data_IF_106478863690
#
_entry.id   IF_106478863690
#
_cell.length_a   1.000
_cell.length_b   1.000
_cell.length_c   1.000
_cell.angle_alpha   90.00
_cell.angle_beta   90.00
_cell.angle_gamma   90.00
#
_symmetry.space_group_name_H-M   'P 1'
#
loop_
_entity.id
_entity.type
_entity.pdbx_description
1 polymer ?
#
# COMPACT_ATOMS: atom_id res chain seq x y z
N UNK A 1 9.49 -11.59 7.18
CA UNK A 1 9.87 -10.90 6.15
C UNK A 1 8.83 -9.51 7.25
N UNK A 2 10.57 -8.37 7.16
CA UNK A 2 10.57 -7.20 7.82
C UNK A 2 9.85 -5.93 7.27
N UNK A 3 9.58 -4.90 7.62
CA UNK A 3 9.11 -3.80 6.88
C UNK A 3 9.95 -2.81 6.46
N UNK A 4 11.20 -3.01 7.21
CA UNK A 4 12.76 -1.96 5.75
C UNK A 4 12.81 -3.25 5.09
N UNK A 5 12.96 -4.30 5.01
CA UNK A 5 13.27 -5.60 4.06
C UNK A 5 12.27 -4.96 2.59
N UNK A 6 10.99 -4.54 3.03
CA UNK A 6 9.82 -4.48 2.27
C UNK A 6 10.29 -2.98 1.48
N UNK A 7 10.61 -2.07 2.67
CA UNK A 7 10.62 -0.44 2.12
C UNK A 7 12.13 -0.48 1.48
N UNK A 8 13.15 -1.52 1.52
CA UNK A 8 14.14 -1.56 0.18
C UNK A 8 13.41 -2.16 -1.06
N UNK A 9 12.82 -2.68 -0.72
CA UNK A 9 12.42 -3.55 -2.11
C UNK A 9 11.72 -2.09 -3.17
N UNK A 10 10.17 -1.68 -2.37
CA UNK A 10 9.60 -0.76 -2.82
C UNK A 10 10.59 -0.06 -3.50
N UNK A 11 11.62 1.03 -2.79
CA UNK A 11 12.19 2.20 -3.09
C UNK A 11 13.42 1.34 -4.46
N UNK A 12 13.31 0.43 -4.59
CA UNK A 12 14.36 0.14 -5.84
C UNK A 12 13.58 -0.48 -6.84
N UNK A 13 12.88 -0.40 -6.28
CA UNK A 13 11.31 -0.82 -7.39
C UNK A 13 11.58 0.83 -8.37
N UNK A 14 10.37 1.91 -7.54
CA UNK A 14 10.44 2.96 -8.25
C UNK A 14 11.62 3.69 -8.44
N UNK A 15 12.58 3.59 -8.12
CA UNK A 15 13.68 3.49 -8.85
C UNK A 15 14.63 3.47 -10.15
N UNK A 16 14.29 1.72 -10.16
CA UNK A 16 14.63 1.52 -11.27
C UNK A 16 13.14 1.88 -12.66
N UNK A 17 12.01 2.19 -11.86
CA UNK A 17 10.84 1.98 -13.55
C UNK A 17 10.57 3.12 -13.66
N UNK A 18 11.04 4.38 -12.73
CA UNK A 18 10.22 5.92 -12.91
C UNK A 18 11.68 6.86 -13.39
N UNK A 19 11.82 7.72 -14.10
CA UNK A 19 12.16 8.81 -14.09
C UNK A 19 12.80 9.62 -12.74
N UNK A 20 14.34 9.79 -12.16
CA UNK A 20 13.81 10.83 -11.17
C UNK A 20 12.47 10.65 -10.23
N UNK A 21 12.43 9.89 -9.32
CA UNK A 21 11.01 9.75 -8.35
C UNK A 21 12.26 10.56 -6.97
N UNK A 22 10.83 11.12 -6.60
CA UNK A 22 11.65 11.77 -5.16
C UNK A 22 10.94 10.98 -3.56
N UNK A 23 11.98 10.11 -3.54
CA UNK A 23 11.52 9.22 -2.79
C UNK A 23 12.06 9.72 -1.35
N UNK A 24 11.23 9.58 0.15
CA UNK A 24 11.51 9.28 1.49
C UNK A 24 10.75 8.18 2.12
N UNK A 25 11.95 7.49 2.93
CA UNK A 25 11.65 6.72 3.69
C UNK A 25 11.25 7.52 5.26
N UNK A 26 10.06 6.82 6.12
CA UNK A 26 9.99 6.96 7.03
C UNK A 26 9.19 8.91 7.35
N UNK A 27 8.55 9.37 6.26
CA UNK A 27 8.50 11.01 5.91
C UNK A 27 7.42 11.10 7.12
N UNK A 28 7.59 11.99 7.90
CA UNK A 28 7.02 12.81 8.99
C UNK A 28 5.95 13.59 8.49
N UNK A 29 4.70 13.87 9.33
CA UNK A 29 4.05 14.69 9.15
C UNK A 29 3.18 15.31 10.45
N UNK A 30 3.37 16.88 10.01
CA UNK A 30 2.47 17.25 11.12
C UNK A 30 1.25 18.33 10.62
N UNK A 31 0.16 17.65 10.83
CA UNK A 31 -1.12 18.43 10.58
C UNK A 31 -1.58 18.97 12.05
N UNK A 32 -1.54 20.22 11.96
CA UNK A 32 -1.74 20.87 13.48
C UNK A 32 -1.57 19.81 15.18
N UNK A 33 -0.49 19.23 15.03
CA UNK A 33 -0.05 18.70 16.15
C UNK A 33 -0.26 17.15 16.10
N UNK A 34 -1.08 16.92 14.93
CA UNK A 34 -1.38 15.60 14.76
C UNK A 34 0.13 14.73 14.14
N UNK A 35 1.01 14.54 14.58
CA UNK A 35 2.25 13.55 14.22
C UNK A 35 2.33 12.28 13.90
N UNK A 36 2.69 11.98 12.49
CA UNK A 36 2.92 10.67 12.41
C UNK A 36 4.20 10.50 11.52
N UNK A 37 4.71 9.23 11.18
CA UNK A 37 5.60 8.45 10.31
C UNK A 37 4.97 7.79 9.16
N UNK A 38 5.08 7.71 7.42
CA UNK A 38 4.55 7.14 6.36
C UNK A 38 6.38 5.99 6.12
N UNK A 39 6.02 4.65 6.36
CA UNK A 39 6.81 3.95 5.96
C UNK A 39 7.87 4.73 4.37
N UNK A 40 6.59 4.65 3.28
CA UNK A 40 7.48 4.98 1.92
C UNK A 40 6.77 6.21 1.58
N UNK A 41 7.70 7.14 1.24
CA UNK A 41 6.35 8.28 0.39
C UNK A 41 7.39 8.41 -1.24
N UNK A 42 6.61 8.55 -1.90
CA UNK A 42 7.23 8.57 -3.47
C UNK A 42 6.66 9.48 -4.29
N UNK A 43 7.03 10.27 -5.12
CA UNK A 43 6.61 11.67 -5.45
C UNK A 43 7.21 11.66 -7.15
N UNK A 44 6.09 11.10 -8.02
CA UNK A 44 6.35 10.45 -9.58
C UNK A 44 5.79 12.42 -10.05
N UNK A 45 6.82 12.93 -11.06
CA UNK A 45 6.61 13.72 -11.92
C UNK A 45 6.02 13.90 -13.43
N UNK A 46 6.15 12.64 -14.04
CA UNK A 46 5.46 11.92 -15.21
C UNK A 46 4.78 10.88 -15.28
N UNK A 47 3.85 11.48 -15.90
CA UNK A 47 3.64 12.10 -16.96
C UNK A 47 2.64 13.27 -16.29
N UNK A 48 1.85 12.87 -15.26
CA UNK A 48 1.52 14.11 -14.41
C UNK A 48 2.08 13.42 -12.55
N UNK A 49 1.82 14.29 -11.87
CA UNK A 49 1.98 14.72 -10.54
C UNK A 49 1.31 13.68 -10.02
N UNK A 50 2.16 12.02 -9.24
CA UNK A 50 1.42 11.66 -8.03
C UNK A 50 2.36 11.24 -7.12
N UNK A 51 1.37 12.02 -6.11
CA UNK A 51 2.13 11.09 -4.57
C UNK A 51 2.12 9.81 -4.04
N UNK A 52 2.15 8.75 -3.84
CA UNK A 52 2.28 7.41 -3.30
C UNK A 52 2.60 7.63 -1.78
N UNK A 53 2.13 7.04 -1.14
CA UNK A 53 1.84 7.10 0.48
C UNK A 53 1.50 6.04 1.05
N UNK A 54 2.57 5.41 1.32
CA UNK A 54 2.51 3.63 1.62
C UNK A 54 2.99 3.71 3.33
N UNK A 55 2.29 2.71 3.56
CA UNK A 55 1.99 1.92 5.06
C UNK A 55 2.29 0.01 4.49
N UNK A 56 3.63 0.00 4.99
CA UNK A 56 3.89 -1.64 4.90
C UNK A 56 3.89 -2.11 6.44
N UNK A 57 3.38 -3.23 5.78
CA UNK A 57 2.81 -4.50 7.00
C UNK A 57 4.11 -5.69 6.90
N UNK A 58 4.66 -6.10 7.54
CA UNK A 58 5.22 -7.54 7.77
C UNK A 58 4.81 -8.17 8.88
N UNK A 59 5.53 -9.31 8.82
CA UNK A 59 4.71 -10.63 10.21
C UNK A 59 5.25 -10.07 11.34
N UNK A 60 6.11 -8.95 11.81
CA UNK A 60 6.07 -8.77 12.86
C UNK A 60 4.75 -7.69 13.68
N UNK A 61 4.58 -6.73 12.40
CA UNK A 61 3.69 -5.79 12.80
C UNK A 61 2.27 -6.15 12.94
N UNK A 62 2.07 -7.32 12.12
CA UNK A 62 0.96 -8.26 12.02
C UNK A 62 0.83 -8.81 13.10
N UNK A 63 1.70 -9.62 13.54
CA UNK A 63 1.93 -10.20 15.11
C UNK A 63 1.45 -9.22 16.26
N UNK A 64 1.87 -7.97 16.20
CA UNK A 64 2.02 -6.95 17.25
C UNK A 64 0.65 -6.67 17.44
N UNK A 65 -0.48 -6.03 16.36
CA UNK A 65 -1.33 -5.76 16.23
C UNK A 65 -2.46 -6.69 17.07
N UNK A 66 -3.55 -6.05 17.60
CA UNK A 66 -4.49 -6.50 18.37
C UNK A 66 -5.16 -6.84 17.85
N UNK A 67 -5.68 -6.67 16.22
CA UNK A 67 -6.32 -7.04 15.03
C UNK A 67 -6.31 -6.37 13.94
N UNK A 68 -7.20 -6.15 12.91
CA UNK A 68 -7.12 -5.80 11.63
C UNK A 68 -7.97 -4.02 11.75
N UNK A 69 -8.56 -4.09 13.13
CA UNK A 69 -8.65 -2.37 13.40
C UNK A 69 -7.56 -1.45 13.59
N UNK A 70 -6.75 -1.93 14.35
CA UNK A 70 -5.47 -1.46 14.63
C UNK A 70 -4.60 -1.21 13.47
N UNK A 71 -4.01 -2.03 12.42
CA UNK A 71 -3.39 -1.51 11.26
C UNK A 71 -4.24 -0.53 10.42
N UNK A 72 -5.39 -0.70 9.93
CA UNK A 72 -6.81 0.14 9.65
C UNK A 72 -6.70 1.81 10.86
N UNK A 73 -6.62 1.44 11.79
CA UNK A 73 -6.55 2.86 12.40
C UNK A 73 -5.29 3.48 12.05
N UNK A 74 -3.87 2.68 11.61
CA UNK A 74 -2.67 3.28 11.74
C UNK A 74 -2.88 4.08 10.44
N UNK A 75 -3.56 3.20 9.45
CA UNK A 75 -3.68 3.50 7.75
C UNK A 75 -4.65 4.60 7.69
N UNK A 76 -5.03 4.57 8.38
CA UNK A 76 -6.74 6.01 8.37
C UNK A 76 -6.25 7.41 9.19
N UNK A 77 -5.29 7.10 10.15
CA UNK A 77 -4.54 8.50 10.60
C UNK A 77 -3.92 9.12 9.45
N UNK A 78 -2.87 8.19 9.36
CA UNK A 78 -1.85 8.23 8.57
C UNK A 78 -2.76 9.29 6.77
N UNK A 79 -3.63 8.41 6.08
CA UNK A 79 -4.57 9.22 5.22
C UNK A 79 -4.96 10.06 5.41
N UNK A 80 -5.77 10.43 6.37
CA UNK A 80 -6.61 11.65 7.03
C UNK A 80 -5.54 12.70 7.04
N UNK A 81 -3.88 12.55 7.52
CA UNK A 81 -3.47 13.45 8.34
C UNK A 81 -2.04 14.05 7.72
N UNK A 82 -1.91 13.17 6.34
CA UNK A 82 -0.60 13.46 5.34
C UNK A 82 -0.54 14.29 4.66
N UNK A 83 -1.23 14.89 4.07
CA UNK A 83 -1.66 16.05 2.56
C UNK A 83 -2.33 17.10 3.87
N UNK A 84 -2.88 16.85 4.81
CA UNK A 84 -3.45 18.05 5.49
C UNK A 84 -2.11 18.81 6.01
N UNK A 85 -0.97 18.49 6.47
CA UNK A 85 0.59 19.06 6.70
C UNK A 85 0.21 19.65 5.51
N UNK A 86 0.80 20.94 5.34
CA UNK A 86 1.01 21.84 4.56
C UNK A 86 2.23 21.73 3.61
N UNK A 87 3.41 21.06 4.40
CA UNK A 87 4.50 20.66 4.09
C UNK A 87 4.34 19.49 2.59
N UNK A 88 3.07 18.58 2.90
CA UNK A 88 2.64 17.76 1.94
C UNK A 88 1.63 18.45 1.17
N UNK A 89 0.82 19.58 0.61
CA UNK A 89 -0.67 19.39 0.74
C UNK A 89 -0.59 19.45 -0.85
N UNK A 90 -1.55 18.66 -2.15
CA UNK A 90 -1.94 18.45 -2.70
C UNK A 90 -2.72 19.74 -3.29
N UNK A 91 -2.25 20.08 -4.48
CA UNK A 91 -3.06 21.52 -5.40
C UNK A 91 -3.83 21.15 -6.23
N UNK A 92 -4.76 21.16 -6.68
CA UNK A 92 -6.19 21.12 -7.25
C UNK A 92 -5.10 21.22 -9.05
N UNK A 93 -5.56 20.86 -9.72
CA UNK A 93 -5.05 21.07 -11.36
C UNK A 93 -6.02 20.53 -12.16
N UNK A 94 -6.40 21.89 -13.09
CA UNK A 94 -7.51 21.72 -14.11
C UNK A 94 -7.03 20.83 -14.96
N UNK A 95 -7.85 19.73 -15.73
CA UNK A 95 -7.81 18.83 -16.14
C UNK A 95 -7.43 17.80 -15.98
N UNK A 96 -6.56 17.95 -14.99
CA UNK A 96 -6.35 16.06 -14.17
C UNK A 96 -7.38 14.93 -14.20
N UNK A 97 -6.76 14.12 -15.04
CA UNK A 97 -7.51 12.54 -15.37
C UNK A 97 -7.50 11.59 -14.17
N UNK A 98 -5.75 11.69 -13.65
CA UNK A 98 -5.31 10.84 -12.81
C UNK A 98 -5.35 10.97 -11.74
N UNK A 99 -5.25 10.21 -10.14
CA UNK A 99 -5.49 10.54 -9.23
C UNK A 99 -3.77 11.40 -8.60
N UNK A 100 -3.90 12.33 -7.70
CA UNK A 100 -3.07 13.46 -7.15
C UNK A 100 -2.39 12.67 -6.13
N UNK A 101 -3.09 11.09 -5.61
CA UNK A 101 -2.44 10.92 -4.64
C UNK A 101 -2.93 9.18 -4.69
N UNK A 102 -2.31 8.50 -4.28
CA UNK A 102 -1.69 7.13 -3.77
C UNK A 102 -2.19 6.40 -2.57
N UNK A 103 -2.50 5.96 -1.89
CA UNK A 103 -2.70 5.93 -0.51
C UNK A 103 -2.69 4.34 -0.24
N UNK A 104 -1.51 3.75 -0.37
CA UNK A 104 -1.40 2.47 -0.22
C UNK A 104 -1.29 1.30 1.29
N UNK A 105 -1.68 0.45 1.11
CA UNK A 105 -1.57 -0.53 2.85
C UNK A 105 -0.95 -1.71 2.29
N UNK A 106 0.62 -2.04 2.28
CA UNK A 106 1.11 -3.11 1.38
C UNK A 106 1.22 -4.47 2.46
N UNK A 107 0.78 -5.42 2.50
CA UNK A 107 1.03 -6.42 3.23
C UNK A 107 2.22 -7.59 2.84
N UNK A 108 3.01 -8.03 3.30
CA UNK A 108 4.32 -8.95 2.59
C UNK A 108 3.54 -10.31 2.46
N UNK A 109 3.87 -10.74 1.52
CA UNK A 109 3.31 -12.14 0.88
C UNK A 109 3.83 -13.57 2.24
N UNK A 110 3.85 -13.25 2.87
CA UNK A 110 4.19 -14.60 3.76
C UNK A 110 2.75 -14.98 4.36
N UNK A 111 2.85 -15.85 4.94
CA UNK A 111 2.00 -16.70 5.32
C UNK A 111 0.65 -15.95 6.49
N UNK A 112 1.75 -15.55 7.77
CA UNK A 112 1.25 -14.83 8.93
C UNK A 112 0.72 -13.78 7.96
N UNK A 113 0.52 -12.45 7.23
CA UNK A 113 0.18 -11.76 6.68
C UNK A 113 -1.24 -12.39 5.60
N UNK A 114 -1.11 -13.49 4.98
CA UNK A 114 -1.89 -13.61 4.50
C UNK A 114 -3.40 -14.44 5.02
N UNK A 115 -2.59 -15.07 6.00
CA UNK A 115 -3.57 -15.66 7.21
C UNK A 115 -4.67 -14.57 7.74
N UNK A 116 -3.72 -13.30 8.01
CA UNK A 116 -4.68 -12.23 8.90
C UNK A 116 -5.35 -11.80 7.99
N UNK A 117 -5.29 -11.15 6.51
CA UNK A 117 -5.96 -10.87 5.94
C UNK A 117 -7.14 -11.49 5.65
N UNK A 118 -6.81 -12.97 5.10
CA UNK A 118 -7.65 -13.81 4.60
C UNK A 118 -8.88 -13.64 6.40
N UNK A 119 -8.48 -13.89 7.17
CA UNK A 119 -9.59 -13.82 8.62
C UNK A 119 -10.46 -12.74 8.95
N UNK A 120 -9.26 -11.25 8.39
CA UNK A 120 -10.42 -9.73 8.72
C UNK A 120 -10.61 -9.42 7.20
N UNK A 121 -11.04 -10.42 6.10
CA UNK A 121 -11.17 -9.91 4.93
C UNK A 121 -12.46 -8.93 4.64
N UNK A 122 -13.11 -9.07 5.04
CA UNK A 122 -14.22 -8.05 5.53
C UNK A 122 -14.23 -6.75 5.85
N UNK A 123 -13.52 -6.69 6.46
CA UNK A 123 -12.77 -5.08 7.02
C UNK A 123 -11.93 -4.45 5.95
N UNK A 124 -10.92 -5.32 5.12
CA UNK A 124 -10.21 -4.74 4.52
C UNK A 124 -10.98 -4.73 2.70
N UNK A 125 -11.47 -5.43 2.91
CA UNK A 125 -12.69 -5.44 1.65
C UNK A 125 -13.49 -4.23 1.48
N UNK A 126 -14.05 -3.57 3.04
CA UNK A 126 -14.66 -2.24 3.13
C UNK A 126 -14.07 -1.37 3.01
N UNK A 127 -13.00 -1.10 2.57
CA UNK A 127 -11.98 0.27 2.46
C UNK A 127 -12.55 0.83 0.99
N UNK A 128 -13.07 1.38 0.86
CA UNK A 128 -13.73 2.41 -0.47
C UNK A 128 -12.16 2.93 -1.00
N UNK A 129 -11.91 2.07 -2.19
CA UNK A 129 -10.75 2.64 -3.21
C UNK A 129 -10.91 3.87 -3.60
N UNK A 130 -12.18 4.92 -3.79
CA UNK A 130 -11.91 6.42 -4.59
C UNK A 130 -11.99 6.92 -2.95
N UNK A 131 -11.21 7.92 -3.30
CA UNK A 131 -10.60 8.47 -2.35
C UNK A 131 -10.69 10.23 -2.75
N UNK A 132 -10.53 11.46 -1.74
CA UNK A 132 -10.31 12.55 -2.09
C UNK A 132 -9.40 13.13 -0.99
N UNK A 133 -8.78 14.31 -1.38
CA UNK A 133 -7.81 15.15 -0.74
C UNK A 133 -8.63 16.58 -1.08
N UNK A 134 -9.28 17.27 -0.69
CA UNK A 134 -10.05 18.09 -0.82
C UNK A 134 -10.91 18.00 -1.95
N UNK A 135 -9.96 18.98 -2.89
CA UNK A 135 -10.72 18.54 -4.75
C UNK A 135 -9.90 17.59 -5.38
N UNK A 136 -8.95 17.24 -5.11
CA UNK A 136 -7.84 16.29 -6.08
C UNK A 136 -8.26 15.05 -5.77
N UNK A 137 -8.44 14.44 -6.40
CA UNK A 137 -8.96 12.62 -6.82
C UNK A 137 -8.03 11.43 -6.42
N UNK A 138 -7.84 10.82 -5.13
CA UNK A 138 -7.06 10.25 -4.89
C UNK A 138 -7.43 8.64 -4.59
N UNK A 139 -7.10 7.52 -4.99
CA UNK A 139 -7.21 6.11 -4.57
C UNK A 139 -6.62 5.95 -3.50
N UNK A 140 -7.46 4.60 -2.96
CA UNK A 140 -6.78 3.44 -1.82
C UNK A 140 -6.32 2.35 -2.02
N UNK A 141 -5.25 1.76 -1.54
CA UNK A 141 -5.42 0.28 -2.33
C UNK A 141 -4.60 -0.31 -1.03
N UNK A 142 -5.46 -1.48 -0.74
CA UNK A 142 -5.17 -2.16 0.45
C UNK A 142 -4.54 -3.94 -0.14
N UNK A 143 -3.27 -3.94 -0.67
CA UNK A 143 -2.92 -5.04 -1.45
C UNK A 143 -1.76 -5.43 -1.03
N UNK A 144 -1.52 -7.29 -1.44
CA UNK A 144 -0.48 -8.18 -1.30
C UNK A 144 0.95 -7.45 -1.87
N UNK A 145 1.91 -7.47 -1.78
CA UNK A 145 3.27 -7.17 -2.47
C UNK A 145 3.64 -8.74 -3.15
N UNK A 146 4.13 -7.84 -4.06
CA UNK A 146 4.81 -9.32 -5.77
C UNK A 146 6.01 -9.37 -5.90
N UNK A 147 6.78 -9.89 -6.30
CA UNK A 147 7.90 -10.13 -7.39
C UNK A 147 9.11 -9.55 -6.60
N UNK A 148 8.96 -9.50 -5.12
CA UNK A 148 9.93 -9.14 -4.02
C UNK A 148 11.56 -10.03 -4.22
N UNK A 149 11.37 -11.09 -4.48
CA UNK A 149 12.83 -11.49 -5.16
C UNK A 149 13.19 -11.56 -6.23
N UNK A 150 12.48 -10.97 -7.21
CA UNK A 150 12.61 -10.73 -8.58
C UNK A 150 13.57 -8.90 -8.99
N UNK A 151 13.70 -9.04 -10.61
CA UNK A 151 14.03 -7.71 -10.86
C UNK A 151 13.00 -6.42 -10.21
N UNK A 152 13.92 -5.76 -9.74
CA UNK A 152 13.11 -4.30 -8.67
C UNK A 152 11.85 -3.93 -10.02
N UNK A 153 12.24 -3.87 -11.30
CA UNK A 153 11.12 -3.87 -12.12
C UNK A 153 9.70 -4.90 -12.08
N UNK A 154 10.10 -5.95 -11.65
CA UNK A 154 8.73 -6.95 -11.63
C UNK A 154 8.25 -6.78 -10.27
N UNK A 155 8.27 -5.67 -9.27
CA UNK A 155 7.69 -5.35 -8.08
C UNK A 155 5.99 -5.01 -8.48
N UNK A 156 5.40 -6.05 -7.58
CA UNK A 156 4.10 -5.50 -8.18
C UNK A 156 3.00 -5.70 -6.77
N UNK A 157 1.48 -5.55 -7.25
CA UNK A 157 0.68 -5.72 -6.19
C UNK A 157 -0.37 -6.31 -6.72
N UNK A 158 -1.38 -7.09 -5.67
CA UNK A 158 -2.41 -8.28 -5.65
C UNK A 158 -3.42 -7.18 -4.68
N UNK A 159 -4.29 -6.52 -5.21
CA UNK A 159 -5.36 -5.62 -4.25
C UNK A 159 -5.94 -6.82 -3.88
N UNK A 160 -6.41 -6.32 -2.55
CA UNK A 160 -7.72 -7.03 -1.66
C UNK A 160 -8.69 -6.37 -1.94
N UNK A 161 -9.04 -5.06 -1.84
CA UNK A 161 -10.25 -3.89 -1.63
C UNK A 161 -10.76 -3.33 -3.46
N UNK A 162 -9.92 -4.39 -4.62
CA UNK A 162 -10.10 -4.19 -5.38
C UNK A 162 -11.49 -5.12 -6.12
N UNK A 163 -11.87 -5.08 -7.10
CA UNK A 163 -12.65 -5.45 -7.84
C UNK A 163 -13.23 -7.39 -8.09
N UNK A 164 -12.26 -7.80 -7.56
CA UNK A 164 -11.88 -9.23 -7.25
C UNK A 164 -11.98 -9.33 -5.79
N UNK A 165 -12.72 -9.73 -5.06
CA UNK A 165 -12.57 -10.04 -3.67
C UNK A 165 -11.77 -11.24 -3.37
N UNK A 166 -11.05 -10.90 -2.24
CA UNK A 166 -9.77 -11.54 -1.50
C UNK A 166 -10.38 -13.29 -1.82
N UNK A 167 -9.68 -14.09 -2.20
CA UNK A 167 -9.84 -15.76 -2.87
C UNK A 167 -11.02 -16.16 -3.72
N UNK A 168 -11.48 -15.09 -4.26
CA UNK A 168 -12.02 -15.11 -5.68
C UNK A 168 -11.30 -15.58 -6.51
N UNK A 169 -11.73 -16.63 -7.93
CA UNK A 169 -11.02 -17.39 -8.79
C UNK A 169 -10.11 -15.68 -9.45
N UNK A 170 -10.95 -14.94 -10.13
CA UNK A 170 -10.66 -13.93 -10.17
C UNK A 170 -9.54 -13.69 -9.49
N UNK A 171 -9.15 -13.54 -8.02
CA UNK A 171 -8.26 -12.62 -7.40
C UNK A 171 -7.53 -14.05 -7.56
N UNK A 172 -7.32 -15.49 -7.62
CA UNK A 172 -6.44 -15.97 -7.47
C UNK A 172 -5.45 -16.31 -8.93
N UNK A 173 -6.15 -15.73 -9.56
CA UNK A 173 -5.64 -15.54 -11.07
C UNK A 173 -5.48 -14.37 -11.68
N UNK A 174 -5.18 -13.48 -10.63
CA UNK A 174 -4.27 -12.13 -10.87
C UNK A 174 -2.83 -12.69 -9.90
N UNK A 175 -2.92 -13.77 -8.65
CA UNK A 175 -1.52 -14.09 -8.25
C UNK A 175 -0.70 -14.71 -8.94
N UNK A 176 0.54 -13.78 -9.06
CA UNK A 176 1.63 -14.75 -10.11
C UNK A 176 2.06 -15.94 -10.17
N UNK A 177 1.82 -17.42 -10.33
CA UNK A 177 2.08 -18.12 -10.63
C UNK A 177 3.94 -18.65 -9.59
N UNK A 178 3.77 -19.73 -8.92
CA UNK A 178 4.94 -19.21 -8.29
C UNK A 178 5.31 -18.50 -7.19
N UNK A 179 4.73 -17.73 -7.04
CA UNK A 179 5.31 -16.51 -6.20
C UNK A 179 5.25 -16.71 -4.76
N UNK A 180 5.85 -16.57 -3.92
CA UNK A 180 5.58 -16.27 -2.74
C UNK A 180 3.94 -16.13 -2.14
N UNK A 181 3.53 -15.09 -2.62
CA UNK A 181 1.56 -14.79 -2.69
C UNK A 181 1.31 -16.63 -2.72
N UNK A 182 1.43 -16.86 -4.24
CA UNK A 182 0.61 -18.10 -4.32
C UNK A 182 1.12 -19.40 -3.54
N UNK A 183 2.28 -19.33 -2.84
CA UNK A 183 2.85 -20.16 -1.95
C UNK A 183 2.33 -19.70 -0.65
N UNK A 184 2.00 -18.94 -0.23
CA UNK A 184 1.68 -18.36 1.34
C UNK A 184 0.17 -18.44 1.08
N UNK A 185 -1.10 -18.54 0.21
CA UNK A 185 -2.39 -18.72 0.34
C UNK A 185 -2.27 -20.27 -0.46
N UNK A 186 -1.59 -20.70 -0.43
CA UNK A 186 -1.94 -22.74 -0.49
C UNK A 186 -1.43 -23.08 0.76
N UNK A 187 -0.60 -22.54 1.23
CA UNK A 187 0.12 -23.11 2.68
C UNK A 187 -1.31 -22.26 3.75
N UNK A 188 -2.18 -21.46 3.59
CA UNK A 188 -3.40 -21.16 4.69
C UNK A 188 -4.86 -21.60 3.84
N UNK A 189 -4.53 -22.25 2.61
CA UNK A 189 -6.10 -22.90 2.51
C UNK A 189 -5.82 -24.70 3.12
N UNK A 190 -4.81 -25.14 3.58
CA UNK A 190 -4.21 -26.66 3.78
C UNK A 190 -4.56 -26.47 5.35
N UNK A 191 -5.23 -25.42 5.84
CA UNK A 191 -5.24 -26.10 7.79
C UNK A 191 -6.50 -25.62 7.86
#
# INVERSE_FOLDING_TARGET
>A
MREDELATRVVDHYGAVHDNPEIRLEEPYDAEGRRGVVDVYVRLRAPERVDHVIELKGDAAVRGATGANEILRQYRRMERYFHADASHALRPKLGRTEPGARYLLCFAPTPTCVYHVATHRSLYDSVDAAARVDDVPAVRTVAFLTGLDGDPADLGMVSVNGNASFGSEAFLNAVPDGSRLAESIRRSTTT
#
